data_IF_789322450524
#
_entry.id   IF_789322450524
#
_cell.length_a   1.000
_cell.length_b   1.000
_cell.length_c   1.000
_cell.angle_alpha   90.00
_cell.angle_beta   90.00
_cell.angle_gamma   90.00
#
_symmetry.space_group_name_H-M   'P 1'
#
loop_
_entity.id
_entity.type
_entity.pdbx_description
1 polymer ?
#
# COMPACT_ATOMS: atom_id res chain seq x y z
N UNK A 1 -78.90 5.14 -44.68
CA UNK A 1 -77.69 5.11 -43.66
C UNK A 1 -76.83 4.59 -44.33
N UNK A 2 -75.92 5.23 -44.91
CA UNK A 2 -74.96 4.93 -46.11
C UNK A 2 -74.05 4.48 -45.39
N UNK A 3 -72.87 3.35 -45.26
CA UNK A 3 -71.23 3.25 -44.51
C UNK A 3 -70.76 3.27 -46.13
N UNK A 4 -69.62 4.47 -46.09
CA UNK A 4 -68.52 4.20 -46.95
C UNK A 4 -67.48 3.27 -46.68
N UNK A 5 -66.99 2.07 -47.62
CA UNK A 5 -66.00 1.60 -47.77
C UNK A 5 -65.27 2.18 -48.40
N UNK A 6 -64.16 2.36 -47.75
CA UNK A 6 -61.99 3.26 -47.93
C UNK A 6 -61.53 1.71 -48.29
N UNK A 7 -61.18 1.82 -49.68
CA UNK A 7 -59.97 0.46 -50.33
C UNK A 7 -58.57 1.32 -49.71
N UNK A 8 -57.86 1.07 -49.02
CA UNK A 8 -56.17 1.44 -48.86
C UNK A 8 -56.21 0.19 -50.10
N UNK A 9 -55.39 1.20 -50.94
CA UNK A 9 -54.07 0.38 -51.72
C UNK A 9 -52.66 0.35 -50.97
N UNK A 10 -52.39 -1.02 -51.36
CA UNK A 10 -51.19 -1.10 -51.09
C UNK A 10 -50.13 -1.14 -51.86
N UNK A 11 -49.16 -0.36 -52.11
CA UNK A 11 -47.76 -0.16 -53.33
C UNK A 11 -46.78 -1.44 -52.75
N UNK A 12 -46.69 -1.93 -53.28
CA UNK A 12 -45.34 -3.29 -53.07
C UNK A 12 -43.90 -2.69 -53.88
N UNK A 13 -42.75 -1.54 -53.33
CA UNK A 13 -42.17 -1.79 -53.46
C UNK A 13 -40.94 -3.24 -53.30
N UNK A 14 -40.32 -3.49 -54.49
CA UNK A 14 -39.48 -4.37 -54.57
C UNK A 14 -38.27 -3.14 -54.28
N UNK A 15 -37.60 -2.98 -53.13
CA UNK A 15 -36.08 -2.57 -53.06
C UNK A 15 -35.15 -3.93 -52.99
N UNK A 16 -34.30 -3.37 -53.79
CA UNK A 16 -33.00 -4.38 -54.05
C UNK A 16 -31.74 -4.12 -53.04
N UNK A 17 -31.75 -4.95 -51.17
CA UNK A 17 -31.12 -4.98 -50.41
C UNK A 17 -29.85 -5.45 -51.05
N UNK A 18 -28.83 -4.28 -51.18
CA UNK A 18 -27.09 -4.57 -51.13
C UNK A 18 -26.62 -4.44 -50.18
N UNK A 19 -26.46 -6.00 -49.28
CA UNK A 19 -25.48 -6.33 -48.29
C UNK A 19 -23.60 -5.84 -48.38
N UNK A 20 -23.43 -4.32 -47.42
CA UNK A 20 -22.42 -3.87 -47.81
C UNK A 20 -21.91 -4.53 -46.41
N UNK A 21 -20.86 -5.40 -46.66
CA UNK A 21 -20.12 -6.27 -45.61
C UNK A 21 -19.26 -4.66 -44.98
N UNK A 22 -19.97 -3.94 -43.88
CA UNK A 22 -19.10 -3.26 -43.11
C UNK A 22 -18.11 -3.96 -42.02
N UNK A 23 -16.63 -4.29 -42.60
CA UNK A 23 -15.72 -4.65 -41.67
C UNK A 23 -15.83 -3.77 -39.98
N UNK A 24 -16.55 -4.39 -39.21
CA UNK A 24 -16.81 -3.49 -37.99
C UNK A 24 -15.31 -4.28 -37.44
N UNK A 25 -14.54 -3.58 -37.46
CA UNK A 25 -13.18 -3.28 -36.14
C UNK A 25 -13.77 -3.45 -34.83
N UNK A 26 -14.23 -4.09 -34.12
CA UNK A 26 -14.84 -4.15 -32.77
C UNK A 26 -13.60 -2.96 -32.12
N UNK A 27 -13.85 -1.90 -32.11
CA UNK A 27 -12.98 -0.94 -31.20
C UNK A 27 -13.97 -1.30 -30.13
N UNK A 28 -13.16 -2.01 -28.89
CA UNK A 28 -13.01 -1.78 -27.66
C UNK A 28 -13.12 -0.16 -27.25
N UNK A 29 -13.91 0.46 -26.66
CA UNK A 29 -13.50 1.41 -26.30
C UNK A 29 -13.25 1.60 -24.86
N UNK A 30 -11.50 1.31 -24.75
CA UNK A 30 -11.10 1.37 -23.00
C UNK A 30 -11.87 2.64 -22.73
N UNK A 31 -12.70 2.30 -21.79
CA UNK A 31 -13.21 3.69 -20.72
C UNK A 31 -12.35 3.79 -19.84
N UNK A 32 -11.26 4.85 -20.16
CA UNK A 32 -10.53 4.96 -19.02
C UNK A 32 -11.09 5.76 -17.63
N UNK A 33 -11.09 4.94 -16.81
CA UNK A 33 -10.95 5.36 -15.55
C UNK A 33 -10.17 6.60 -15.06
N UNK A 34 -11.13 7.74 -14.96
CA UNK A 34 -10.83 8.63 -14.50
C UNK A 34 -9.83 9.31 -13.49
N UNK A 35 -10.80 8.15 -12.04
CA UNK A 35 -10.48 8.84 -10.77
C UNK A 35 -9.99 6.98 -10.62
N UNK A 36 -8.37 6.40 -9.68
CA UNK A 36 -7.76 5.62 -9.49
C UNK A 36 -7.85 5.44 -7.81
N UNK A 37 -7.84 4.69 -7.33
CA UNK A 37 -8.27 4.06 -5.64
C UNK A 37 -7.06 3.41 -5.32
N UNK A 38 -5.98 4.02 -4.66
CA UNK A 38 -4.82 3.55 -3.83
C UNK A 38 -5.45 3.11 -2.19
N UNK A 39 -5.95 1.78 -2.30
CA UNK A 39 -5.87 1.51 -1.03
C UNK A 39 -4.72 1.39 -0.04
N UNK A 40 -4.39 1.99 1.00
CA UNK A 40 -2.74 1.79 1.55
C UNK A 40 -2.98 1.35 2.92
N UNK A 41 -2.26 0.52 3.59
CA UNK A 41 -2.00 0.38 5.34
C UNK A 41 -1.17 0.01 4.88
N UNK A 42 -0.98 0.14 7.16
CA UNK A 42 0.60 -0.45 7.49
C UNK A 42 1.39 -1.54 7.47
N UNK A 43 1.92 -1.79 8.80
CA UNK A 43 2.97 -2.80 8.51
C UNK A 43 1.68 -4.37 8.62
N UNK A 44 2.06 -5.16 8.14
CA UNK A 44 1.49 -6.50 7.74
C UNK A 44 2.16 -7.90 8.28
N UNK A 45 2.24 -8.38 9.73
CA UNK A 45 2.58 -9.84 9.97
C UNK A 45 1.51 -10.29 10.96
N UNK A 46 1.03 -11.12 10.03
CA UNK A 46 -0.17 -11.86 10.80
C UNK A 46 -0.29 -13.36 11.12
N UNK A 47 1.02 -13.13 11.98
CA UNK A 47 1.70 -14.29 12.78
C UNK A 47 3.09 -14.49 12.51
N UNK A 48 3.57 -15.68 13.67
CA UNK A 48 5.22 -15.95 13.37
C UNK A 48 4.85 -17.33 14.00
N UNK A 49 5.47 -18.19 12.54
CA UNK A 49 5.83 -19.44 13.70
C UNK A 49 7.24 -19.76 14.30
N UNK A 50 7.89 -18.23 14.70
CA UNK A 50 8.70 -18.21 14.68
C UNK A 50 8.90 -17.21 15.75
N UNK A 51 9.80 -17.47 16.95
CA UNK A 51 9.62 -19.09 17.83
C UNK A 51 8.13 -19.12 18.07
N UNK A 52 8.24 -20.34 17.92
CA UNK A 52 6.95 -21.08 18.12
C UNK A 52 5.80 -20.19 19.31
N UNK A 53 4.59 -20.41 18.99
CA UNK A 53 3.14 -20.27 19.59
C UNK A 53 3.14 -19.06 19.57
N UNK A 54 3.34 -17.93 18.17
CA UNK A 54 2.85 -16.63 17.89
C UNK A 54 2.09 -16.81 16.43
N UNK A 55 1.55 -17.80 16.66
CA UNK A 55 0.34 -18.06 15.20
C UNK A 55 -0.81 -17.48 16.02
N UNK A 56 -1.98 -17.14 15.40
CA UNK A 56 -3.29 -16.66 15.51
C UNK A 56 -4.22 -18.28 15.77
N UNK A 57 -4.90 -18.32 16.62
CA UNK A 57 -5.59 -19.88 17.39
C UNK A 57 -6.55 -20.11 15.86
N UNK A 58 -7.15 -19.28 15.34
CA UNK A 58 -7.77 -19.70 14.01
C UNK A 58 -6.91 -19.49 12.74
N UNK A 59 -5.54 -19.87 13.10
CA UNK A 59 -4.52 -19.67 11.86
C UNK A 59 -4.36 -18.66 11.07
N UNK A 60 -4.49 -17.66 11.51
CA UNK A 60 -5.08 -16.06 10.61
C UNK A 60 -6.04 -16.20 9.81
N UNK A 61 -6.79 -16.86 9.80
CA UNK A 61 -8.25 -17.18 8.46
C UNK A 61 -8.76 -15.68 8.82
N UNK A 62 -9.60 -15.51 9.75
CA UNK A 62 -9.89 -14.36 10.13
C UNK A 62 -9.60 -13.07 10.59
N UNK A 63 -8.07 -12.82 10.13
CA UNK A 63 -7.73 -11.76 10.58
C UNK A 63 -8.15 -10.15 10.03
N UNK A 64 -8.32 -10.56 9.19
CA UNK A 64 -9.05 -9.13 8.16
C UNK A 64 -10.37 -9.08 7.90
N UNK A 65 -10.99 -10.03 8.70
CA UNK A 65 -12.59 -10.06 9.07
C UNK A 65 -13.36 -9.15 8.69
N UNK A 66 -12.82 -7.75 9.56
CA UNK A 66 -13.85 -6.55 9.96
C UNK A 66 -13.44 -5.63 9.15
N UNK A 67 -12.28 -5.49 8.19
CA UNK A 67 -11.70 -4.18 7.49
C UNK A 67 -11.78 -4.98 5.71
N UNK A 68 -11.72 -6.53 5.44
CA UNK A 68 -11.68 -6.84 4.38
C UNK A 68 -12.80 -6.09 3.40
N UNK A 69 -14.14 -5.55 3.96
CA UNK A 69 -15.22 -4.43 2.80
C UNK A 69 -14.31 -3.31 2.37
N UNK A 70 -13.12 -3.05 2.95
CA UNK A 70 -12.26 -1.45 3.06
C UNK A 70 -11.43 -2.37 2.11
N UNK A 71 -10.60 -3.32 1.80
CA UNK A 71 -9.37 -3.31 0.93
C UNK A 71 -10.29 -3.68 -0.47
N UNK A 72 -10.33 -2.81 -0.51
CA UNK A 72 -10.96 -2.66 -2.45
C UNK A 72 -10.83 -1.17 -2.83
N UNK A 73 -9.95 -1.55 -4.06
CA UNK A 73 -9.51 -0.44 -5.13
C UNK A 73 -8.48 -1.16 -6.36
N UNK A 74 -7.92 -0.29 -7.10
CA UNK A 74 -7.08 -0.53 -7.72
C UNK A 74 -6.22 -0.75 -7.82
N UNK A 75 -5.22 -0.59 -6.52
CA UNK A 75 -4.28 -0.94 -5.68
C UNK A 75 -4.96 -1.38 -4.33
N UNK A 76 -4.34 -2.58 -4.13
CA UNK A 76 -4.48 -2.46 -2.46
C UNK A 76 -3.03 -3.16 -1.50
N UNK A 77 -2.51 -2.21 -1.19
CA UNK A 77 -1.08 -2.14 -0.62
C UNK A 77 -0.72 -2.16 0.51
N UNK A 78 0.29 -2.62 1.34
CA UNK A 78 0.48 -3.05 2.67
C UNK A 78 2.06 -2.96 2.52
N UNK A 79 2.77 -2.89 4.06
CA UNK A 79 4.48 -3.23 4.36
C UNK A 79 4.16 -4.63 4.79
N UNK A 80 4.92 -6.18 3.78
CA UNK A 80 4.68 -7.24 4.36
C UNK A 80 6.29 -7.44 5.33
N UNK A 81 6.26 -6.67 6.74
CA UNK A 81 6.98 -7.22 8.02
C UNK A 81 7.14 -8.61 8.23
N UNK A 82 7.85 -9.28 7.45
CA UNK A 82 8.69 -10.92 7.88
C UNK A 82 8.64 -11.83 6.76
N UNK A 83 9.47 -12.19 6.74
CA UNK A 83 9.73 -13.38 5.78
C UNK A 83 8.08 -14.28 5.54
N UNK A 84 7.92 -14.71 4.37
CA UNK A 84 7.06 -16.08 4.80
C UNK A 84 8.01 -17.06 4.09
N UNK A 85 8.30 -18.42 4.92
CA UNK A 85 8.82 -19.43 4.90
C UNK A 85 8.17 -20.66 5.90
N UNK A 86 7.71 -21.37 5.53
CA UNK A 86 7.15 -22.48 6.21
C UNK A 86 8.45 -23.14 7.46
N UNK A 87 9.96 -22.98 6.99
CA UNK A 87 10.71 -24.19 7.84
C UNK A 87 12.34 -23.06 7.58
N UNK A 88 12.53 -22.68 8.76
CA UNK A 88 14.14 -22.25 8.60
C UNK A 88 14.65 -21.55 10.12
N UNK A 89 15.61 -21.49 10.75
CA UNK A 89 16.30 -20.91 11.64
C UNK A 89 16.55 -19.47 11.35
N UNK A 90 16.49 -18.20 11.91
CA UNK A 90 16.99 -17.10 12.07
C UNK A 90 18.12 -16.87 11.68
N UNK A 91 18.55 -16.09 10.69
CA UNK A 91 19.84 -15.65 10.26
C UNK A 91 20.43 -14.80 11.05
N UNK A 92 19.49 -13.62 11.77
CA UNK A 92 19.09 -12.58 12.32
C UNK A 92 19.79 -12.67 14.10
N UNK A 93 18.54 -13.94 14.43
CA UNK A 93 19.13 -13.95 15.50
C UNK A 93 19.70 -15.50 16.39
N UNK A 94 20.41 -15.69 15.37
CA UNK A 94 21.81 -16.35 15.12
C UNK A 94 22.56 -17.06 16.41
N UNK A 95 22.59 -15.92 17.39
CA UNK A 95 23.74 -14.94 18.11
C UNK A 95 23.13 -14.34 19.41
N UNK A 96 21.80 -14.42 19.07
CA UNK A 96 21.07 -13.49 20.42
C UNK A 96 20.40 -13.92 21.23
N UNK A 97 20.50 -13.56 22.93
CA UNK A 97 19.56 -13.85 23.71
C UNK A 97 18.53 -13.73 23.66
N UNK A 98 17.24 -14.98 24.19
CA UNK A 98 16.09 -15.26 24.13
C UNK A 98 15.54 -13.94 24.39
N UNK A 99 14.33 -13.06 23.90
CA UNK A 99 13.83 -11.99 24.21
C UNK A 99 14.27 -10.82 23.65
N UNK A 100 15.76 -11.00 23.40
CA UNK A 100 16.74 -9.34 22.93
C UNK A 100 16.69 -8.99 21.50
N UNK A 101 16.40 -10.39 20.84
CA UNK A 101 15.94 -9.77 18.99
C UNK A 101 14.74 -10.63 18.08
N UNK A 102 14.32 -9.95 17.56
CA UNK A 102 12.61 -10.25 16.85
C UNK A 102 13.18 -10.90 15.33
N UNK A 103 12.65 -12.02 14.89
CA UNK A 103 12.72 -12.29 13.59
C UNK A 103 10.93 -13.24 13.73
N UNK A 104 10.39 -12.52 12.16
CA UNK A 104 9.36 -12.73 11.93
C UNK A 104 9.12 -14.11 10.84
N UNK A 105 7.99 -14.98 10.47
CA UNK A 105 8.49 -16.37 10.30
C UNK A 105 6.73 -16.83 10.02
N UNK A 106 6.20 -16.14 8.54
CA UNK A 106 4.95 -16.17 8.61
C UNK A 106 5.16 -17.88 7.34
N UNK A 107 3.89 -18.66 7.61
CA UNK A 107 3.69 -19.61 6.86
C UNK A 107 3.30 -19.54 5.87
N UNK A 108 3.37 -20.53 4.72
CA UNK A 108 3.74 -20.04 2.93
C UNK A 108 2.44 -20.13 2.88
N UNK A 109 1.41 -20.69 3.21
CA UNK A 109 -0.21 -20.59 3.26
C UNK A 109 -1.04 -19.25 3.73
N UNK A 110 -0.12 -18.35 4.16
CA UNK A 110 -0.35 -16.83 4.17
C UNK A 110 -0.51 -16.13 3.13
N UNK A 111 0.22 -16.21 1.95
CA UNK A 111 -0.03 -15.66 1.05
C UNK A 111 -1.61 -15.69 0.37
N UNK A 112 -1.85 -16.88 0.73
CA UNK A 112 -3.62 -17.15 0.33
C UNK A 112 -4.54 -16.28 1.07
N UNK A 113 -3.87 -15.87 2.49
CA UNK A 113 -4.94 -15.25 3.61
C UNK A 113 -4.65 -13.71 2.82
N UNK A 114 -3.02 -13.48 2.73
CA UNK A 114 -3.20 -11.88 1.82
C UNK A 114 -4.12 -11.62 0.46
N UNK A 115 -3.90 -12.66 -0.49
CA UNK A 115 -5.06 -12.58 -1.46
C UNK A 115 -5.87 -12.54 -1.44
N UNK A 116 -6.89 -13.49 -0.69
CA UNK A 116 -7.80 -13.49 0.08
C UNK A 116 -8.45 -12.28 0.68
N UNK A 117 -7.37 -11.81 1.44
CA UNK A 117 -8.36 -10.24 1.95
C UNK A 117 -7.82 -9.11 0.96
N UNK A 118 -8.04 -8.89 -0.03
CA UNK A 118 -7.55 -8.02 -1.21
C UNK A 118 -6.34 -7.70 -1.73
N UNK A 119 -5.23 -8.15 -0.97
CA UNK A 119 -4.09 -7.11 -1.41
C UNK A 119 -3.63 -7.59 -2.89
N UNK A 120 -2.84 -6.91 -3.61
CA UNK A 120 -2.26 -6.99 -4.81
C UNK A 120 -1.36 -6.41 -5.12
N UNK A 121 -0.28 -5.68 -3.96
CA UNK A 121 0.98 -4.79 -3.86
C UNK A 121 1.28 -4.94 -2.76
N UNK A 122 2.78 -5.59 -2.76
CA UNK A 122 3.67 -5.25 -0.91
C UNK A 122 4.55 -4.86 -1.24
N UNK A 123 4.94 -4.28 -0.16
CA UNK A 123 6.59 -3.62 -0.17
C UNK A 123 7.12 -4.98 0.33
N UNK A 124 8.42 -5.54 0.43
CA UNK A 124 9.04 -6.16 1.31
C UNK A 124 10.82 -5.78 1.37
N UNK A 125 10.62 -4.54 1.43
CA UNK A 125 11.34 -3.37 1.95
C UNK A 125 11.63 -3.18 3.30
N UNK A 126 12.17 -3.93 4.32
CA UNK A 126 11.58 -3.24 5.76
C UNK A 126 13.24 -3.94 6.32
N UNK A 127 13.31 -3.52 7.85
CA UNK A 127 14.14 -4.78 8.75
C UNK A 127 13.89 -5.55 9.38
N UNK A 128 13.26 -6.37 8.36
CA UNK A 128 12.81 -8.19 8.57
C UNK A 128 12.55 -8.96 7.39
N UNK A 129 12.19 -8.55 6.48
CA UNK A 129 13.01 -9.26 5.19
C UNK A 129 14.11 -10.16 5.20
N UNK A 130 15.21 -9.24 5.91
CA UNK A 130 16.55 -10.34 6.03
C UNK A 130 16.67 -11.41 7.36
N UNK A 131 15.48 -11.60 7.96
CA UNK A 131 15.31 -12.67 9.08
C UNK A 131 15.86 -14.19 9.37
N UNK A 132 15.28 -14.56 7.87
CA UNK A 132 15.74 -15.72 7.91
C UNK A 132 17.23 -15.58 6.37
N UNK A 133 17.44 -14.59 5.97
CA UNK A 133 18.49 -14.58 4.95
C UNK A 133 17.94 -14.63 3.76
N UNK A 134 18.63 -14.78 2.76
CA UNK A 134 18.47 -15.44 0.98
C UNK A 134 17.13 -16.08 0.59
N UNK A 135 17.40 -16.94 1.57
CA UNK A 135 15.88 -18.04 1.72
C UNK A 135 14.94 -17.71 2.11
N UNK A 136 14.87 -16.86 2.89
CA UNK A 136 13.65 -15.99 3.53
C UNK A 136 13.11 -15.29 2.34
N UNK A 137 14.12 -14.38 1.99
CA UNK A 137 13.95 -13.22 0.52
C UNK A 137 12.66 -14.20 -0.55
N UNK A 138 13.70 -14.78 -0.92
CA UNK A 138 13.03 -15.95 -2.28
C UNK A 138 12.01 -16.25 -1.64
N UNK A 139 12.21 -17.15 -0.57
CA UNK A 139 10.19 -18.14 -0.65
C UNK A 139 9.27 -16.98 -0.56
N UNK A 140 9.64 -15.75 0.30
CA UNK A 140 8.65 -14.55 0.09
C UNK A 140 8.63 -13.70 -1.38
N UNK A 141 9.12 -14.08 -2.19
CA UNK A 141 8.79 -13.67 -3.70
C UNK A 141 8.27 -14.73 -4.39
N UNK A 142 8.46 -15.74 -4.43
CA UNK A 142 7.95 -17.13 -5.03
C UNK A 142 6.67 -17.07 -4.41
N UNK A 143 5.98 -16.62 -3.12
CA UNK A 143 4.54 -17.38 -2.69
C UNK A 143 3.98 -15.81 -3.11
N UNK A 144 4.37 -14.65 -3.10
CA UNK A 144 3.55 -13.78 -3.33
C UNK A 144 3.38 -13.88 -5.27
N UNK A 145 4.80 -14.35 -5.87
CA UNK A 145 4.07 -14.54 -7.33
C UNK A 145 3.30 -15.20 -7.47
N UNK A 146 2.89 -16.78 -6.72
CA UNK A 146 2.24 -17.61 -6.98
C UNK A 146 0.99 -17.53 -6.61
N UNK A 147 0.79 -17.00 -5.35
CA UNK A 147 -1.09 -15.90 -5.25
C UNK A 147 -0.94 -14.80 -6.03
N UNK A 148 -0.29 -14.44 -6.92
CA UNK A 148 -0.48 -13.01 -7.93
C UNK A 148 -0.33 -11.73 -7.55
N UNK A 149 0.72 -11.51 -6.02
CA UNK A 149 1.00 -10.01 -5.02
C UNK A 149 1.98 -9.95 -6.09
N UNK A 150 2.17 -8.88 -7.08
CA UNK A 150 3.12 -7.93 -6.92
C UNK A 150 4.13 -7.34 -5.56
N UNK A 151 5.45 -7.39 -5.93
CA UNK A 151 6.30 -7.09 -4.85
C UNK A 151 7.76 -6.20 -5.64
N UNK A 152 8.14 -5.63 -4.32
CA UNK A 152 9.44 -4.71 -4.49
C UNK A 152 9.92 -4.64 -3.34
N UNK A 153 11.64 -4.62 -2.93
CA UNK A 153 12.04 -4.30 -1.88
C UNK A 153 13.51 -4.70 -2.14
N UNK A 154 13.46 -6.00 -1.92
CA UNK A 154 15.02 -6.41 -1.46
C UNK A 154 15.98 -6.50 -3.27
N UNK A 155 17.17 -5.92 -3.00
CA UNK A 155 18.36 -5.53 -4.18
C UNK A 155 17.60 -6.87 -5.40
N UNK A 156 17.86 -7.36 -5.30
CA UNK A 156 17.53 -8.84 -6.16
C UNK A 156 16.01 -8.71 -7.17
N UNK A 157 14.84 -7.58 -6.52
CA UNK A 157 13.97 -7.30 -6.84
C UNK A 157 13.23 -5.88 -6.54
N UNK A 158 13.98 -5.16 -7.27
CA UNK A 158 14.41 -3.46 -6.87
C UNK A 158 13.03 -2.94 -7.12
N UNK A 159 12.22 -3.36 -7.96
CA UNK A 159 10.73 -2.50 -8.81
C UNK A 159 10.36 -3.81 -9.13
N UNK A 160 8.62 -3.09 -9.83
CA UNK A 160 7.60 -4.45 -10.46
C UNK A 160 7.30 -3.08 -11.12
N UNK A 161 7.07 -3.56 -12.94
CA UNK A 161 5.43 -2.56 -13.07
C UNK A 161 4.92 -3.91 -13.95
N UNK A 162 3.93 -3.23 -13.97
CA UNK A 162 2.64 -4.40 -14.01
C UNK A 162 1.26 -3.10 -14.90
N UNK A 163 0.46 -4.01 -15.38
CA UNK A 163 -0.78 -3.42 -15.90
C UNK A 163 -1.99 -3.98 -15.41
N UNK A 164 -2.99 -2.90 -14.78
CA UNK A 164 -3.98 -3.35 -13.87
C UNK A 164 -5.13 -2.52 -14.36
N UNK A 165 -6.66 -3.39 -15.68
CA UNK A 165 -7.64 -2.46 -15.94
C UNK A 165 -6.81 -0.96 -16.80
N UNK A 166 -6.85 -1.46 -17.99
CA UNK A 166 -5.46 -0.67 -18.48
C UNK A 166 -5.20 0.60 -17.94
N UNK A 167 -4.38 0.47 -17.17
CA UNK A 167 -3.34 1.22 -15.89
C UNK A 167 -2.30 0.71 -16.40
N UNK A 168 -0.79 1.10 -16.21
CA UNK A 168 0.59 0.61 -15.97
C UNK A 168 1.05 1.59 -14.57
N UNK A 169 1.13 0.62 -13.68
CA UNK A 169 1.55 1.21 -12.03
C UNK A 169 3.26 0.82 -12.38
N UNK A 170 4.16 1.70 -11.78
CA UNK A 170 5.29 1.33 -11.62
C UNK A 170 5.67 1.39 -10.23
N UNK A 171 6.16 0.20 -9.35
CA UNK A 171 6.45 0.60 -7.62
C UNK A 171 7.53 0.07 -7.85
N UNK A 172 8.30 0.72 -6.67
CA UNK A 172 10.07 0.24 -5.95
C UNK A 172 9.83 0.65 -4.25
N UNK A 173 10.72 -0.18 -3.66
CA UNK A 173 10.47 0.01 -2.29
C UNK A 173 11.86 0.07 -2.05
N UNK A 174 12.23 0.86 -0.66
CA UNK A 174 13.60 1.31 -0.16
C UNK A 174 13.49 1.22 1.90
N UNK A 175 14.34 0.85 2.14
CA UNK A 175 14.84 0.78 3.58
C UNK A 175 16.34 1.12 3.96
N UNK A 176 16.90 1.14 5.06
CA UNK A 176 18.46 1.39 5.33
C UNK A 176 18.90 0.52 5.47
N UNK A 177 18.35 -0.69 5.45
CA UNK A 177 18.83 -2.31 6.25
C UNK A 177 19.33 -2.72 4.75
N UNK A 178 20.19 -3.87 5.00
CA UNK A 178 20.97 -4.28 3.94
C UNK A 178 20.27 -5.53 3.06
N UNK A 179 20.71 -5.61 2.29
CA UNK A 179 20.46 -6.22 1.03
C UNK A 179 18.85 -5.07 0.04
N UNK A 180 18.67 -4.24 0.79
CA UNK A 180 17.54 -3.73 0.11
C UNK A 180 18.32 -2.38 -0.49
N UNK A 181 16.83 -1.30 -1.19
CA UNK A 181 17.46 -0.36 -2.13
C UNK A 181 17.53 1.12 -0.65
N UNK A 182 18.56 1.58 -0.55
CA UNK A 182 19.06 2.19 0.67
C UNK A 182 18.37 3.53 0.65
N UNK A 183 16.86 4.09 1.79
CA UNK A 183 16.35 5.62 1.58
C UNK A 183 17.36 6.40 1.70
N UNK A 184 19.16 5.66 2.10
CA UNK A 184 19.83 7.12 2.31
C UNK A 184 20.57 7.61 1.24
N UNK A 185 20.37 6.53 -0.15
CA UNK A 185 20.65 6.74 -1.36
C UNK A 185 19.90 7.78 -1.68
N UNK A 186 19.79 8.98 -1.94
CA UNK A 186 18.25 9.67 -2.91
C UNK A 186 18.91 9.51 -4.28
N UNK A 187 20.31 9.44 -4.55
CA UNK A 187 20.43 9.69 -6.35
C UNK A 187 20.12 8.55 -6.67
N UNK A 188 20.26 7.07 -5.88
CA UNK A 188 19.51 5.88 -6.55
C UNK A 188 18.29 5.70 -6.72
N UNK A 189 18.11 6.52 -5.50
CA UNK A 189 15.93 6.26 -5.27
C UNK A 189 15.44 7.37 -6.54
N UNK A 190 15.94 8.57 -7.32
CA UNK A 190 15.38 9.97 -7.61
C UNK A 190 15.61 8.68 -9.21
N UNK A 191 16.74 8.23 -9.23
CA UNK A 191 17.03 7.62 -11.44
C UNK A 191 16.10 6.09 -10.96
N UNK A 192 16.23 5.26 -10.27
CA UNK A 192 15.02 4.46 -10.22
C UNK A 192 13.25 4.85 -10.62
N UNK A 193 13.04 5.44 -10.00
CA UNK A 193 11.85 6.54 -10.21
C UNK A 193 11.69 7.05 -11.65
N UNK A 194 12.72 7.56 -12.12
CA UNK A 194 12.61 8.12 -13.43
C UNK A 194 12.41 7.18 -14.12
N UNK A 195 13.40 5.70 -14.00
CA UNK A 195 13.27 4.81 -14.94
C UNK A 195 11.74 4.60 -15.07
N UNK A 196 11.22 3.85 -13.60
CA UNK A 196 9.70 3.81 -13.95
C UNK A 196 8.42 4.77 -13.94
N UNK A 197 8.88 6.16 -14.42
CA UNK A 197 8.33 6.58 -15.22
C UNK A 197 8.05 6.82 -16.21
N UNK A 198 9.24 6.31 -16.79
CA UNK A 198 9.48 6.32 -18.71
C UNK A 198 8.40 4.80 -18.64
N UNK A 199 8.21 4.12 -17.99
CA UNK A 199 7.38 2.92 -18.31
C UNK A 199 6.26 3.23 -17.58
N UNK A 200 5.70 3.39 -16.66
CA UNK A 200 3.94 3.85 -16.75
C UNK A 200 3.81 5.02 -16.24
N UNK A 201 2.25 4.69 -16.11
CA UNK A 201 1.18 5.97 -16.18
C UNK A 201 1.04 6.40 -14.67
N UNK A 202 1.71 5.00 -13.90
CA UNK A 202 1.23 5.78 -12.00
C UNK A 202 2.65 5.26 -11.15
N UNK A 203 3.32 5.95 -10.72
CA UNK A 203 4.10 5.67 -10.29
C UNK A 203 4.38 5.97 -8.49
N UNK A 204 4.37 4.30 -8.18
CA UNK A 204 3.95 4.13 -6.19
C UNK A 204 5.58 4.43 -5.60
N UNK A 205 5.71 4.93 -4.45
CA UNK A 205 7.27 4.41 -3.79
C UNK A 205 6.70 4.10 -2.90
N UNK A 206 7.32 3.20 -1.90
CA UNK A 206 7.54 2.82 -0.76
C UNK A 206 8.99 2.77 0.14
N UNK A 207 8.73 3.50 1.54
CA UNK A 207 9.94 3.73 2.33
C UNK A 207 9.57 3.07 3.60
N UNK A 208 10.56 2.13 4.46
CA UNK A 208 10.55 1.86 5.18
C UNK A 208 11.56 2.59 6.49
N UNK A 209 11.44 3.83 7.39
CA UNK A 209 12.56 4.75 7.64
C UNK A 209 11.89 5.59 8.65
N UNK A 210 12.61 6.35 9.51
CA UNK A 210 12.17 6.97 10.74
C UNK A 210 12.93 6.38 11.94
N UNK A 211 12.89 6.71 12.58
CA UNK A 211 13.29 6.34 14.19
C UNK A 211 11.93 5.36 15.03
N UNK A 212 11.93 4.31 15.62
CA UNK A 212 10.77 3.72 15.97
C UNK A 212 9.95 4.04 17.18
N UNK A 213 8.48 3.76 17.53
CA UNK A 213 7.86 3.71 18.76
C UNK A 213 7.13 5.12 19.15
N UNK A 214 6.41 4.99 19.84
CA UNK A 214 5.94 6.00 21.08
C UNK A 214 6.26 7.61 20.66
N UNK A 215 7.40 7.72 21.49
CA UNK A 215 8.58 9.40 21.37
C UNK A 215 8.85 9.69 20.32
N UNK A 216 8.13 9.18 18.37
CA UNK A 216 8.93 9.30 17.37
C UNK A 216 7.35 9.64 16.37
N UNK A 217 6.85 10.04 17.21
CA UNK A 217 5.30 10.26 15.83
C UNK A 217 5.65 11.23 14.71
N UNK A 218 6.68 12.28 15.47
CA UNK A 218 7.03 13.95 14.53
C UNK A 218 8.22 13.14 13.03
N UNK A 219 7.30 13.59 11.92
CA UNK A 219 8.57 13.94 10.99
C UNK A 219 9.56 15.19 11.13
N UNK A 220 10.51 14.63 11.29
CA UNK A 220 11.52 15.48 11.03
C UNK A 220 12.19 15.86 10.13
N UNK A 221 12.70 17.46 10.12
CA UNK A 221 12.78 17.44 8.47
C UNK A 221 14.74 17.33 8.22
N UNK A 222 15.30 16.09 8.79
CA UNK A 222 16.56 15.59 9.34
C UNK A 222 16.81 14.17 8.93
N UNK A 223 17.82 13.70 8.95
CA UNK A 223 17.95 12.70 9.61
C UNK A 223 18.11 11.52 10.76
N UNK A 224 17.16 10.43 10.57
CA UNK A 224 16.79 10.09 12.02
C UNK A 224 17.60 8.88 12.26
N UNK A 225 17.89 8.83 13.61
CA UNK A 225 18.68 7.43 14.53
C UNK A 225 17.77 6.59 15.20
N UNK A 226 17.81 5.66 15.04
CA UNK A 226 17.58 4.57 15.85
C UNK A 226 18.41 3.36 16.24
N UNK A 227 18.76 3.22 17.65
CA UNK A 227 19.79 2.28 17.74
C UNK A 227 21.28 2.46 17.17
N UNK A 228 21.45 3.57 16.84
CA UNK A 228 22.60 3.68 15.91
C UNK A 228 22.49 3.63 14.54
N UNK A 229 21.33 3.03 13.85
CA UNK A 229 21.27 2.57 13.25
C UNK A 229 20.45 3.96 12.31
N UNK A 230 21.33 4.64 10.92
CA UNK A 230 20.70 5.84 10.16
C UNK A 230 19.21 5.38 9.77
N UNK A 231 18.37 6.04 10.43
CA UNK A 231 16.65 5.53 9.14
C UNK A 231 16.35 6.46 8.12
N UNK A 232 17.35 7.14 7.98
CA UNK A 232 17.11 8.01 7.00
C UNK A 232 16.30 10.04 7.53
N UNK A 233 16.93 10.88 6.54
CA UNK A 233 15.78 11.81 6.30
C UNK A 233 14.83 11.36 5.18
N UNK A 234 12.97 11.00 6.05
CA UNK A 234 12.49 10.74 5.41
C UNK A 234 11.66 11.60 4.70
N UNK A 235 11.68 12.93 5.13
CA UNK A 235 10.79 14.30 4.83
C UNK A 235 12.04 14.50 3.01
N UNK A 236 13.21 14.97 2.96
CA UNK A 236 13.77 14.78 2.00
C UNK A 236 13.76 13.66 1.14
N UNK A 237 14.11 12.48 1.52
CA UNK A 237 13.59 11.16 0.10
C UNK A 237 12.29 11.52 0.04
N UNK A 238 11.29 11.38 0.33
CA UNK A 238 9.82 11.78 0.22
C UNK A 238 9.57 12.72 -1.06
N UNK A 239 10.34 14.28 -0.76
CA UNK A 239 10.08 15.08 -1.97
C UNK A 239 11.06 14.88 -3.16
N UNK A 240 12.30 14.61 -2.64
CA UNK A 240 13.18 14.14 -3.82
C UNK A 240 12.72 13.33 -4.72
N UNK A 241 11.64 11.67 -4.71
CA UNK A 241 11.47 10.84 -5.25
C UNK A 241 9.66 11.24 -5.84
N UNK A 242 9.35 12.20 -5.49
CA UNK A 242 7.88 12.97 -5.96
C UNK A 242 8.80 13.97 -7.05
N UNK A 243 9.52 14.81 -6.40
CA UNK A 243 10.44 15.30 -7.66
C UNK A 243 10.90 14.50 -9.00
N UNK A 244 11.30 13.38 -8.65
CA UNK A 244 11.77 12.53 -10.09
C UNK A 244 10.87 11.80 -10.65
N UNK A 245 9.05 12.00 -10.34
CA UNK A 245 8.27 11.23 -10.86
C UNK A 245 7.61 10.29 -9.97
N UNK A 246 7.17 10.49 -8.78
CA UNK A 246 6.84 9.26 -7.66
C UNK A 246 5.18 10.14 -8.10
N UNK A 247 4.35 9.45 -8.17
CA UNK A 247 2.61 9.70 -7.93
C UNK A 247 2.47 9.95 -6.17
N UNK A 248 3.30 8.67 -5.97
CA UNK A 248 2.43 8.62 -4.59
C UNK A 248 3.65 8.11 -3.32
N UNK A 249 3.74 8.52 -2.29
CA UNK A 249 4.76 8.09 -0.98
C UNK A 249 4.50 7.36 0.01
N UNK A 250 4.69 5.98 0.13
CA UNK A 250 3.52 5.59 1.26
C UNK A 250 4.66 4.58 2.27
N UNK A 251 4.89 5.57 3.35
CA UNK A 251 5.90 5.19 4.37
C UNK A 251 5.63 4.18 5.34
N UNK A 252 6.88 3.90 6.01
CA UNK A 252 7.04 2.75 7.24
C UNK A 252 8.11 3.18 8.20
N UNK A 253 8.03 2.17 8.95
CA UNK A 253 8.95 1.76 9.99
C UNK A 253 9.18 2.73 11.28
N UNK A 254 8.01 3.31 11.51
CA UNK A 254 8.12 3.88 12.98
C UNK A 254 7.15 3.35 13.87
N UNK A 255 6.14 2.32 13.07
CA UNK A 255 5.61 1.42 13.58
C UNK A 255 4.45 2.27 14.88
N UNK A 256 4.26 3.65 14.35
CA UNK A 256 3.09 4.40 15.09
C UNK A 256 2.89 5.35 13.37
N UNK A 257 1.93 5.68 13.51
CA UNK A 257 0.81 6.56 12.71
C UNK A 257 2.01 7.89 12.69
N UNK A 258 2.33 8.65 11.40
CA UNK A 258 3.15 10.06 11.26
C UNK A 258 1.77 11.09 10.47
N UNK A 259 2.34 12.10 10.50
CA UNK A 259 1.45 13.18 9.57
C UNK A 259 1.93 12.29 8.25
N UNK A 260 0.57 13.02 6.90
CA UNK A 260 0.83 13.26 5.91
C UNK A 260 1.33 15.01 5.57
N UNK A 261 1.22 14.53 4.09
CA UNK A 261 1.72 15.54 3.31
C UNK A 261 0.97 15.74 1.83
N UNK A 262 0.89 16.85 1.31
CA UNK A 262 0.35 17.10 -0.38
C UNK A 262 1.43 17.54 -0.80
N UNK A 263 2.38 17.27 -1.75
CA UNK A 263 3.53 17.92 -1.99
C UNK A 263 3.85 17.64 -3.77
N UNK A 264 3.25 19.39 -4.20
CA UNK A 264 3.05 19.38 -5.58
C UNK A 264 1.94 18.81 -6.22
N UNK A 265 0.60 18.20 -5.36
CA UNK A 265 -0.32 17.66 -5.75
C UNK A 265 -0.19 16.04 -5.41
N UNK A 266 0.52 15.82 -4.76
CA UNK A 266 1.45 14.28 -4.63
C UNK A 266 1.01 14.05 -3.15
N UNK A 267 0.85 12.73 -3.26
CA UNK A 267 0.23 12.74 -1.72
C UNK A 267 1.33 12.18 -0.77
N UNK A 268 1.83 12.02 0.28
CA UNK A 268 2.72 11.17 0.80
C UNK A 268 2.50 11.03 2.37
N UNK A 269 2.50 9.55 2.68
CA UNK A 269 2.18 9.33 4.37
C UNK A 269 3.26 8.95 4.94
N UNK A 270 3.78 9.45 5.83
CA UNK A 270 5.49 9.64 6.42
C UNK A 270 5.53 8.16 7.60
N UNK A 271 4.01 7.64 7.92
CA UNK A 271 4.01 5.96 8.37
C UNK A 271 2.67 5.79 9.02
N UNK A 272 2.05 4.20 8.50
CA UNK A 272 0.95 4.19 8.32
C UNK A 272 0.64 3.32 9.52
N UNK A 273 2.19 3.40 10.55
CA UNK A 273 1.96 2.08 11.84
C UNK A 273 1.61 0.64 11.65
N UNK A 274 1.56 0.41 12.77
CA UNK A 274 1.39 -1.40 12.75
C UNK A 274 -0.46 -1.27 12.24
N UNK A 275 -0.34 -2.13 11.53
CA UNK A 275 -1.87 -2.23 10.93
C UNK A 275 -2.59 -3.73 11.16
N UNK A 276 -1.50 -4.64 11.29
CA UNK A 276 -2.20 -5.78 11.41
C UNK A 276 -0.82 -6.72 11.82
N UNK A 277 -0.18 -6.46 12.85
CA UNK A 277 0.22 -7.32 13.29
C UNK A 277 0.39 -8.13 14.63
N UNK A 278 0.79 -9.22 14.61
CA UNK A 278 0.24 -10.32 15.78
C UNK A 278 1.05 -10.92 16.40
N UNK A 279 1.22 -11.23 17.75
CA UNK A 279 1.92 -11.90 18.88
C UNK A 279 2.60 -10.26 19.08
N UNK A 280 4.19 -10.40 18.52
CA UNK A 280 5.78 -9.80 19.32
C UNK A 280 5.48 -8.00 19.55
N UNK A 281 4.67 -7.58 18.64
CA UNK A 281 4.29 -5.90 18.33
C UNK A 281 3.93 -5.64 19.47
N UNK A 282 4.32 -3.72 20.04
CA UNK A 282 4.00 -3.23 20.94
C UNK A 282 2.82 -2.51 20.60
N UNK A 283 1.41 -2.94 21.10
CA UNK A 283 0.39 -2.41 20.68
C UNK A 283 -0.58 -1.35 21.78
N UNK A 284 0.40 -0.85 22.74
CA UNK A 284 -0.53 -0.06 23.39
C UNK A 284 -0.30 1.49 22.62
N UNK A 285 -1.61 2.24 23.58
CA UNK A 285 -1.46 3.44 23.09
C UNK A 285 -1.55 3.67 21.52
N UNK A 286 -0.61 4.78 21.00
CA UNK A 286 -0.74 4.94 19.43
C UNK A 286 0.40 3.46 18.92
N UNK A 287 0.56 3.00 19.45
CA UNK A 287 1.11 1.88 18.32
C UNK A 287 0.10 0.59 18.08
N UNK A 288 -1.08 0.96 18.88
CA UNK A 288 -2.21 -0.06 18.50
C UNK A 288 -3.14 0.56 17.60
N UNK A 289 -3.25 1.53 16.76
CA UNK A 289 -3.90 2.39 16.47
C UNK A 289 -3.36 2.75 14.77
N UNK A 290 -3.96 2.56 13.74
CA UNK A 290 -3.13 2.41 12.37
C UNK A 290 -4.72 3.06 11.33
N UNK A 291 -4.26 3.81 10.47
CA UNK A 291 -4.92 3.68 9.13
C UNK A 291 -5.19 2.68 8.44
N UNK A 292 -6.75 2.80 7.97
CA UNK A 292 -6.75 2.18 6.66
C UNK A 292 -6.60 3.25 5.59
N UNK A 293 -6.25 3.91 4.57
CA UNK A 293 -6.42 4.88 3.32
C UNK A 293 -7.20 4.36 2.43
N UNK A 294 -8.04 4.84 1.94
CA UNK A 294 -8.98 4.71 0.23
C UNK A 294 -8.37 6.44 -0.33
N UNK A 295 -7.23 6.64 -1.13
CA UNK A 295 -6.46 7.19 -1.72
C UNK A 295 -7.09 7.68 -3.13
N UNK A 296 -7.93 8.96 -3.71
CA UNK A 296 -8.40 9.05 -4.67
C UNK A 296 -7.11 10.06 -5.55
N UNK A 297 -6.70 9.13 -6.63
CA UNK A 297 -5.96 10.48 -7.43
C UNK A 297 -6.25 10.36 -8.77
N UNK A 298 -6.74 11.12 -9.63
CA UNK A 298 -6.51 11.59 -11.16
C UNK A 298 -5.50 10.70 -11.73
N UNK A 299 -6.14 10.17 -13.36
CA UNK A 299 -5.28 9.89 -14.09
C UNK A 299 -3.83 10.11 -13.99
N UNK A 300 -3.67 11.15 -13.75
CA UNK A 300 -1.99 11.90 -13.97
C UNK A 300 -1.57 11.93 -12.21
N UNK A 301 -1.87 11.19 -11.50
CA UNK A 301 -1.53 10.64 -10.16
C UNK A 301 -1.73 12.25 -9.35
N UNK A 302 -2.37 13.24 -9.48
CA UNK A 302 -2.68 13.86 -8.68
C UNK A 302 -3.76 13.81 -7.45
N UNK A 303 -3.32 14.09 -6.29
CA UNK A 303 -4.01 13.69 -5.19
C UNK A 303 -5.65 14.18 -5.34
N UNK A 304 -6.74 13.45 -5.23
CA UNK A 304 -8.61 14.00 -4.93
C UNK A 304 -8.83 14.45 -3.71
N UNK A 305 -8.67 13.23 -2.53
CA UNK A 305 -8.80 12.78 -1.38
C UNK A 305 -8.33 11.87 -1.17
N UNK A 306 -8.68 11.65 0.63
CA UNK A 306 -8.18 10.38 1.08
C UNK A 306 -9.56 9.96 1.82
N UNK A 307 -10.30 8.93 1.83
CA UNK A 307 -11.15 8.07 3.42
C UNK A 307 -10.13 7.46 3.66
N UNK A 308 -10.32 7.76 5.20
CA UNK A 308 -9.72 7.06 6.71
C UNK A 308 -10.59 6.46 7.44
N UNK A 309 -10.04 5.15 7.37
CA UNK A 309 -10.90 3.89 8.33
C UNK A 309 -9.86 4.02 9.36
N UNK A 310 -10.32 4.36 10.37
CA UNK A 310 -9.68 4.02 11.72
C UNK A 310 -10.05 2.69 12.16
N UNK A 311 -8.31 1.75 12.82
CA UNK A 311 -8.03 0.66 13.13
C UNK A 311 -7.22 0.73 14.47
N UNK A 312 -7.74 -0.67 15.18
CA UNK A 312 -6.93 -0.42 16.20
C UNK A 312 -6.62 -2.03 16.60
N UNK A 313 -5.88 -2.37 17.04
CA UNK A 313 -5.24 -3.88 17.16
C UNK A 313 -5.14 -3.99 18.98
N UNK A 314 -5.86 -5.10 19.38
CA UNK A 314 -5.93 -5.63 20.42
C UNK A 314 -5.25 -6.63 21.04
N UNK A 315 -4.51 -6.71 21.64
CA UNK A 315 -3.51 -8.47 21.82
C UNK A 315 -4.17 -9.21 22.39
N UNK A 316 -4.74 -10.88 21.44
CA UNK A 316 -5.55 -11.57 21.77
C UNK A 316 -6.93 -11.28 20.84
N UNK A 317 -7.34 -10.08 20.42
CA UNK A 317 -8.27 -9.94 19.72
C UNK A 317 -8.27 -9.64 18.13
N UNK A 318 -7.38 -8.53 17.90
CA UNK A 318 -6.67 -8.78 16.57
C UNK A 318 -6.57 -7.73 16.08
N UNK A 319 -7.09 -7.73 14.69
CA UNK A 319 -7.40 -5.95 14.00
C UNK A 319 -9.28 -5.73 14.50
N UNK A 320 -9.57 -4.46 13.85
CA UNK A 320 -11.05 -4.77 14.68
C UNK A 320 -10.57 -2.81 14.20
N UNK A 321 -12.38 -2.40 13.61
CA UNK A 321 -12.66 -1.12 13.60
C UNK A 321 -12.43 -0.30 14.90
N UNK A 322 -12.29 1.19 14.43
CA UNK A 322 -11.62 2.10 15.60
C UNK A 322 -13.35 2.80 15.64
N UNK A 323 -14.14 3.12 16.67
CA UNK A 323 -15.36 3.90 16.00
C UNK A 323 -14.86 5.06 16.87
N UNK A 324 -14.12 5.45 17.43
CA UNK A 324 -13.54 6.37 18.15
C UNK A 324 -13.01 7.43 17.37
N UNK A 325 -12.21 6.63 16.20
CA UNK A 325 -11.46 7.23 14.93
C UNK A 325 -10.29 7.98 15.51
N UNK A 326 -9.92 7.27 16.58
CA UNK A 326 -8.58 7.79 16.88
C UNK A 326 -7.10 8.01 16.43
N UNK A 327 -6.83 7.31 15.42
CA UNK A 327 -5.89 7.49 14.11
C UNK A 327 -6.14 8.61 13.37
N UNK A 328 -7.52 8.68 12.87
CA UNK A 328 -7.67 10.18 12.26
C UNK A 328 -7.71 11.22 12.46
N UNK A 329 -8.16 11.55 14.29
CA UNK A 329 -7.82 12.59 15.39
C UNK A 329 -6.16 13.11 15.02
N UNK A 330 -5.14 11.62 15.50
CA UNK A 330 -3.74 11.68 15.72
C UNK A 330 -3.17 12.13 13.94
N UNK A 331 -3.58 11.75 12.80
CA UNK A 331 -3.20 12.11 11.62
C UNK A 331 -3.63 13.91 11.36
N UNK A 332 -4.66 14.12 12.04
CA UNK A 332 -5.02 15.82 12.09
C UNK A 332 -4.25 16.38 12.68
N UNK A 333 -3.22 16.22 14.01
CA UNK A 333 -3.08 16.81 14.80
C UNK A 333 -1.36 16.48 14.62
N UNK A 334 -0.91 15.53 14.10
CA UNK A 334 0.42 15.34 13.95
C UNK A 334 0.83 16.66 12.51
N UNK A 335 -0.41 15.84 11.63
CA UNK A 335 -0.13 16.89 10.12
C UNK A 335 -0.16 18.42 10.24
N UNK A 336 -0.91 18.79 11.37
CA UNK A 336 -1.22 20.78 11.98
C UNK A 336 0.09 21.05 12.61
N UNK A 337 0.91 19.65 12.83
CA UNK A 337 1.98 20.20 13.71
C UNK A 337 3.47 20.43 12.83
N UNK A 338 3.60 19.18 12.03
CA UNK A 338 4.67 19.15 11.62
C UNK A 338 4.36 19.87 9.74
N UNK A 339 3.89 19.86 9.22
CA UNK A 339 2.91 20.80 7.86
C UNK A 339 2.52 21.55 7.96
N UNK A 340 2.26 22.44 8.83
CA UNK A 340 0.97 23.73 8.76
C UNK A 340 0.93 24.30 7.44
N UNK A 341 1.67 24.21 6.58
CA UNK A 341 1.78 24.57 5.57
C UNK A 341 0.62 23.71 4.03
N UNK A 342 0.78 22.78 4.34
CA UNK A 342 0.66 21.62 3.43
C UNK A 342 -1.23 22.21 3.15
N UNK A 343 -1.90 22.78 3.77
CA UNK A 343 -3.66 23.53 3.57
C UNK A 343 -4.19 22.31 3.14
N UNK A 344 -4.06 21.12 4.40
CA UNK A 344 -5.48 20.04 4.27
C UNK A 344 -6.24 20.47 4.85
N UNK A 345 -7.19 19.95 4.46
CA UNK A 345 -8.75 19.48 5.63
C UNK A 345 -8.96 18.73 6.20
N UNK A 346 -9.27 17.96 7.26
CA UNK A 346 -9.77 17.02 7.89
C UNK A 346 -11.21 17.10 8.51
N UNK A 347 -12.12 16.24 7.68
CA UNK A 347 -13.24 16.57 8.56
C UNK A 347 -14.09 14.98 8.20
N UNK A 348 -14.88 15.00 8.88
CA UNK A 348 -15.43 12.97 8.66
C UNK A 348 -14.94 12.01 8.32
N UNK A 349 -13.66 11.96 9.04
CA UNK A 349 -12.69 10.35 8.38
C UNK A 349 -12.30 10.86 7.00
N UNK A 350 -12.23 12.49 6.20
CA UNK A 350 -11.60 12.67 5.03
C UNK A 350 -10.85 13.67 5.17
N UNK A 351 -9.56 13.31 3.84
CA UNK A 351 -8.60 14.23 4.48
C UNK A 351 -8.82 15.05 2.58
N UNK A 352 -9.15 16.58 2.25
CA UNK A 352 -8.52 16.94 1.65
C UNK A 352 -7.87 18.21 1.12
N UNK A 353 -7.25 18.18 0.17
CA UNK A 353 -6.46 20.11 -0.22
C UNK A 353 -8.08 21.07 -0.09
N UNK A 354 -7.15 22.00 0.32
CA UNK A 354 -8.00 23.51 0.60
C UNK A 354 -7.73 23.57 -1.02
N UNK A 355 -8.54 24.00 -1.94
CA UNK A 355 -8.56 25.19 -2.65
C UNK A 355 -8.40 26.14 -2.74
N UNK A 356 -7.91 26.86 -2.81
CA UNK A 356 -7.16 28.79 -2.65
C UNK A 356 -8.32 28.98 -3.97
#
# INVERSE_FOLDING_TARGET
MMKKILLLLVAIFAGTVYAKTDNQTDTTLVVTKDTLTIVAVGDVMIGSAFPAGNLPPDDAKNSFKHVKPYLKGDIVFGNLEGAILDEGNSEKCKNSEAGTCYAFRMPDRYGDILKEAGFNLMSTANNHANDFGEKGRRNTAKVLDNVGIYHAGPVENKSVVFEKDGVKYGFCAFSPNSNMLSVNNIAQATDLVKELRAQADIVIVSFHGGAEGSKHTRVLRTNEFFYGENRGDVHKFAHSVIDAGADIVLGHGPHVTRAVEVYKGKFITYSMGNFNTYGQFNLQGVNGIAPLYQIKIDKNGNFIYADVISTKQTKGIGLELDAEGRVFQEIKRLTGLDFPEAQLQFEEGKIRQLVN
#
